data_IF_987136232027
#
_entry.id   IF_987136232027
#
_cell.length_a   1.000
_cell.length_b   1.000
_cell.length_c   1.000
_cell.angle_alpha   90.00
_cell.angle_beta   90.00
_cell.angle_gamma   90.00
#
_symmetry.space_group_name_H-M   'P 1'
#
loop_
_entity.id
_entity.type
_entity.pdbx_description
1 polymer ?
#
# COMPACT_ATOMS: atom_id res chain seq x y z
N UNK A 1 12.26 -25.04 21.05
CA UNK A 1 12.08 -24.19 20.11
C UNK A 1 11.48 -22.85 21.03
N UNK A 2 12.48 -21.67 21.50
CA UNK A 2 11.79 -20.42 21.68
C UNK A 2 11.32 -19.52 20.59
N UNK A 3 10.15 -19.30 20.46
CA UNK A 3 9.39 -18.48 19.64
C UNK A 3 10.64 -16.95 19.94
N UNK A 4 11.25 -16.41 18.62
CA UNK A 4 11.98 -14.96 18.24
C UNK A 4 11.43 -13.88 19.02
N UNK A 5 11.67 -13.69 19.81
CA UNK A 5 11.97 -12.08 20.60
C UNK A 5 10.79 -10.81 20.07
N UNK A 6 9.53 -10.25 20.26
CA UNK A 6 8.65 -10.04 18.96
C UNK A 6 9.51 -8.38 18.97
N UNK A 7 9.99 -7.88 17.59
CA UNK A 7 10.74 -6.75 17.24
C UNK A 7 10.64 -6.03 17.25
N UNK A 8 9.42 -5.89 18.07
CA UNK A 8 8.30 -4.38 17.71
C UNK A 8 7.71 -4.20 16.30
N UNK A 9 7.94 -4.49 15.22
CA UNK A 9 7.51 -4.85 13.66
C UNK A 9 6.58 -5.33 13.92
N UNK A 10 5.48 -4.72 13.01
CA UNK A 10 4.40 -5.38 12.55
C UNK A 10 4.30 -7.05 11.98
N UNK A 11 3.69 -7.59 12.32
CA UNK A 11 3.57 -8.54 11.51
C UNK A 11 3.54 -8.78 9.77
N UNK A 12 3.02 -7.24 9.28
CA UNK A 12 3.11 -7.05 7.49
C UNK A 12 4.65 -6.53 7.56
N UNK A 13 4.96 -5.78 8.44
CA UNK A 13 6.47 -5.37 8.33
C UNK A 13 7.51 -6.88 8.66
N UNK A 14 6.95 -7.45 9.30
CA UNK A 14 7.88 -9.04 9.23
C UNK A 14 8.27 -9.46 7.79
N UNK A 15 7.08 -9.93 7.76
CA UNK A 15 6.38 -10.63 6.84
C UNK A 15 7.04 -10.17 5.44
N UNK A 16 6.04 -9.26 5.23
CA UNK A 16 6.19 -8.05 3.76
C UNK A 16 7.05 -7.29 3.44
N UNK A 17 7.48 -6.50 4.75
CA UNK A 17 8.45 -5.38 5.01
C UNK A 17 7.98 -4.40 4.41
N UNK A 18 8.45 -3.11 3.82
CA UNK A 18 8.10 -1.86 4.35
C UNK A 18 7.31 -1.49 2.68
N UNK A 19 6.17 -0.83 2.87
CA UNK A 19 5.46 -0.20 1.99
C UNK A 19 6.27 0.58 1.29
N UNK A 20 6.63 0.44 0.05
CA UNK A 20 6.84 1.79 -1.15
C UNK A 20 6.20 2.88 -0.76
N UNK A 21 7.12 4.10 -0.78
CA UNK A 21 6.70 5.54 -0.18
C UNK A 21 6.22 6.58 -1.42
N UNK A 22 5.53 7.41 -1.37
CA UNK A 22 4.53 7.71 -2.62
C UNK A 22 5.64 8.62 -3.11
N UNK A 23 6.86 8.95 -2.81
CA UNK A 23 8.17 9.65 -3.48
C UNK A 23 8.97 8.72 -4.09
N UNK A 24 9.08 7.04 -3.76
CA UNK A 24 9.94 6.14 -4.29
C UNK A 24 9.22 5.74 -6.23
N UNK A 25 10.39 5.02 -6.73
CA UNK A 25 10.04 4.82 -7.89
C UNK A 25 8.81 3.95 -8.44
N UNK A 26 7.78 3.38 -7.25
CA UNK A 26 6.78 2.77 -7.31
C UNK A 26 5.53 3.71 -6.89
N UNK A 27 6.16 4.43 -5.95
CA UNK A 27 5.19 5.63 -5.98
C UNK A 27 4.83 6.66 -7.30
N UNK A 28 5.98 6.87 -7.96
CA UNK A 28 6.26 7.96 -8.89
C UNK A 28 5.28 6.88 -10.13
N UNK A 29 5.29 5.78 -10.52
CA UNK A 29 4.96 5.07 -11.28
C UNK A 29 3.35 5.18 -10.79
N UNK A 30 2.84 5.02 -10.07
CA UNK A 30 1.36 4.86 -9.39
C UNK A 30 0.44 6.37 -9.39
N UNK A 31 1.44 7.43 -9.33
CA UNK A 31 1.03 9.03 -9.48
C UNK A 31 1.14 9.35 -11.11
N UNK A 32 2.04 8.87 -12.30
CA UNK A 32 2.15 8.50 -13.34
C UNK A 32 0.80 7.98 -13.94
N UNK A 33 0.38 6.91 -13.54
CA UNK A 33 -0.51 6.05 -14.21
C UNK A 33 -2.04 6.68 -13.17
N UNK A 34 -2.21 7.17 -12.12
CA UNK A 34 -3.23 7.74 -11.66
C UNK A 34 -3.52 9.37 -12.45
N UNK A 35 -2.46 9.93 -12.75
CA UNK A 35 -2.78 11.60 -14.08
C UNK A 35 -3.18 10.88 -14.93
N UNK A 36 -2.78 9.64 -15.91
CA UNK A 36 -3.61 9.66 -17.45
C UNK A 36 -4.36 8.51 -16.93
N UNK A 37 -5.42 8.00 -16.08
CA UNK A 37 -6.70 7.72 -15.62
C UNK A 37 -7.24 8.20 -16.72
N UNK A 38 -8.47 7.92 -17.14
CA UNK A 38 -9.66 8.33 -17.21
C UNK A 38 -11.18 8.42 -16.75
N UNK A 39 -11.72 9.24 -16.14
CA UNK A 39 -11.29 10.73 -15.67
C UNK A 39 -9.86 10.29 -14.99
N UNK A 40 -8.98 11.66 -14.84
CA UNK A 40 -7.93 11.85 -13.92
C UNK A 40 -7.74 11.83 -12.90
N UNK A 41 -7.13 11.08 -12.18
CA UNK A 41 -7.28 10.97 -10.60
C UNK A 41 -6.03 11.73 -9.56
N UNK A 42 -5.22 12.46 -10.57
CA UNK A 42 -4.26 13.49 -10.21
C UNK A 42 -4.82 14.77 -10.79
N UNK A 43 -4.44 15.71 -10.18
CA UNK A 43 -4.62 17.15 -10.89
C UNK A 43 -3.47 17.83 -10.38
N UNK A 44 -3.17 19.19 -10.97
CA UNK A 44 -2.08 20.20 -10.29
C UNK A 44 -2.63 21.67 -10.94
N UNK A 45 -3.16 22.29 -10.29
CA UNK A 45 -3.61 23.77 -10.65
C UNK A 45 -2.38 24.66 -10.84
N UNK A 46 -2.46 25.87 -11.19
CA UNK A 46 -1.84 26.98 -11.97
C UNK A 46 -0.65 26.63 -10.99
N UNK A 47 -1.40 27.37 -9.89
CA UNK A 47 -0.23 27.50 -8.38
C UNK A 47 0.72 26.25 -8.40
N UNK A 48 0.84 25.43 -9.17
CA UNK A 48 1.67 24.16 -8.81
C UNK A 48 0.92 22.70 -7.31
N UNK A 49 0.03 23.41 -7.02
CA UNK A 49 -0.53 22.83 -5.70
C UNK A 49 -1.11 21.15 -6.35
N UNK A 50 -1.13 20.02 -6.09
CA UNK A 50 -1.01 18.67 -6.59
C UNK A 50 -1.65 18.27 -5.84
N UNK A 51 -3.08 17.37 -6.19
CA UNK A 51 -4.51 17.02 -5.64
C UNK A 51 -4.60 15.53 -6.03
N UNK A 52 -5.12 15.06 -5.73
CA UNK A 52 -5.33 13.28 -5.48
C UNK A 52 -6.84 12.84 -5.21
N UNK A 53 -7.74 12.10 -5.99
CA UNK A 53 -8.69 11.75 -5.87
C UNK A 53 -8.80 10.37 -5.24
N UNK A 54 -9.05 10.66 -3.58
CA UNK A 54 -9.45 9.31 -2.80
C UNK A 54 -10.58 8.27 -2.66
N UNK A 55 -10.50 7.54 -2.31
CA UNK A 55 -11.30 6.34 -2.30
C UNK A 55 -13.07 6.89 -1.59
N UNK A 56 -13.08 8.17 -1.50
CA UNK A 56 -14.45 8.50 -1.06
C UNK A 56 -15.05 9.66 -2.32
N UNK A 57 -13.98 9.95 -3.42
CA UNK A 57 -14.53 10.51 -4.35
C UNK A 57 -14.20 11.71 -4.00
N UNK A 58 -13.47 12.47 -3.29
CA UNK A 58 -13.14 13.77 -2.32
C UNK A 58 -11.50 14.03 -3.13
N UNK A 59 -11.72 15.32 -2.96
CA UNK A 59 -9.60 15.72 -3.97
C UNK A 59 -9.20 16.25 -2.35
N UNK A 60 -8.39 15.45 -2.45
CA UNK A 60 -7.08 15.76 -0.87
C UNK A 60 -5.63 16.43 -1.63
N UNK A 61 -5.08 17.20 -0.84
CA UNK A 61 -3.47 17.52 -1.34
C UNK A 61 -2.83 16.21 -1.19
N UNK A 62 -1.46 16.21 -2.27
CA UNK A 62 -0.78 15.31 -2.19
C UNK A 62 -0.09 14.83 -0.62
N UNK A 63 0.27 15.41 -0.18
CA UNK A 63 0.71 15.43 1.36
C UNK A 63 0.01 14.74 1.91
N UNK A 64 -1.36 14.50 1.94
CA UNK A 64 -2.60 13.94 2.93
C UNK A 64 -2.54 12.21 2.22
N UNK A 65 -1.66 11.84 1.18
CA UNK A 65 -1.52 10.63 0.19
C UNK A 65 -0.78 9.51 1.13
N UNK A 66 -1.45 8.81 1.83
CA UNK A 66 -0.81 7.30 1.29
C UNK A 66 -0.95 6.35 0.45
N UNK A 67 0.34 5.31 0.22
CA UNK A 67 0.02 4.24 -0.38
C UNK A 67 -0.95 3.31 -0.29
N UNK A 68 -2.04 3.22 -0.36
CA UNK A 68 -3.12 1.88 -0.21
C UNK A 68 -2.98 1.04 -0.84
N UNK A 69 -2.88 -0.31 -0.54
CA UNK A 69 -2.99 -1.64 -1.19
C UNK A 69 -4.36 -1.60 -2.37
N UNK A 70 -4.37 -2.09 -3.46
CA UNK A 70 -5.69 -2.36 -4.02
C UNK A 70 -6.18 -3.78 -3.38
N UNK A 71 -5.45 -4.67 -3.35
CA UNK A 71 -5.27 -6.04 -2.57
C UNK A 71 -5.03 -5.71 -1.08
N UNK A 72 -6.11 -6.01 -0.27
CA UNK A 72 -5.31 -5.81 1.34
C UNK A 72 -4.23 -6.56 1.30
N UNK A 73 -3.04 -5.90 2.13
CA UNK A 73 -1.56 -6.88 2.30
C UNK A 73 -2.20 -7.66 3.16
N UNK A 74 -2.78 -8.28 4.43
CA UNK A 74 -3.09 -9.51 4.79
C UNK A 74 -3.88 -10.23 4.07
N UNK A 75 -4.57 -10.12 3.21
CA UNK A 75 -5.69 -10.95 2.64
C UNK A 75 -5.01 -11.46 1.68
N UNK A 76 -3.58 -10.91 0.88
CA UNK A 76 -3.20 -10.98 -0.23
C UNK A 76 -1.86 -12.35 0.92
N UNK A 77 -1.29 -11.96 1.87
CA UNK A 77 -0.57 -12.90 2.07
C UNK A 77 -0.64 -14.35 2.60
N UNK A 78 -2.53 -13.90 3.52
CA UNK A 78 -3.26 -15.27 3.49
C UNK A 78 -3.58 -16.13 2.68
N UNK A 79 -3.69 -15.55 1.38
CA UNK A 79 -3.68 -16.40 0.37
C UNK A 79 -3.03 -16.84 -1.04
N UNK A 80 -1.93 -16.45 -0.31
CA UNK A 80 -0.51 -16.48 -1.62
C UNK A 80 0.45 -15.94 -0.67
N UNK A 81 1.40 -15.22 -0.38
CA UNK A 81 2.02 -14.17 0.10
C UNK A 81 3.27 -15.40 1.50
N UNK A 82 2.07 -16.69 2.01
CA UNK A 82 2.84 -16.90 3.20
C UNK A 82 3.54 -18.27 2.53
N UNK A 83 2.79 -18.48 1.23
CA UNK A 83 3.71 -20.06 0.93
C UNK A 83 4.95 -19.73 -0.04
N UNK A 84 5.23 -18.47 -0.53
CA UNK A 84 6.38 -18.11 -0.46
C UNK A 84 7.88 -17.68 0.45
N UNK A 85 7.28 -17.71 1.82
CA UNK A 85 7.82 -16.73 2.83
C UNK A 85 8.04 -15.86 3.55
N UNK A 86 8.48 -15.42 4.57
CA UNK A 86 8.53 -13.82 4.68
C UNK A 86 9.42 -13.45 3.85
N UNK A 87 9.63 -11.94 3.04
CA UNK A 87 10.33 -11.15 2.59
C UNK A 87 10.88 -12.12 1.38
N UNK A 88 10.60 -13.10 0.64
CA UNK A 88 10.98 -13.39 -0.40
C UNK A 88 11.01 -13.38 -1.64
N UNK A 89 11.99 -12.89 -2.74
CA UNK A 89 12.04 -11.96 -3.66
C UNK A 89 10.63 -11.88 -4.32
N UNK A 90 9.54 -12.90 -4.37
CA UNK A 90 8.34 -12.78 -4.68
C UNK A 90 7.28 -12.02 -3.74
N UNK A 91 7.12 -12.06 -2.58
CA UNK A 91 6.57 -11.21 -1.64
C UNK A 91 7.09 -9.53 -2.03
N UNK A 92 8.49 -9.45 -2.26
CA UNK A 92 9.44 -8.50 -2.24
C UNK A 92 8.71 -7.82 -3.56
N UNK A 93 8.46 -8.57 -4.86
CA UNK A 93 8.24 -8.09 -6.26
C UNK A 93 6.63 -7.86 -5.83
N UNK A 94 5.98 -8.49 -5.67
CA UNK A 94 4.66 -8.05 -5.56
C UNK A 94 4.54 -6.52 -4.23
N UNK A 95 5.34 -6.52 -3.06
CA UNK A 95 5.59 -5.34 -2.11
C UNK A 95 5.71 -4.13 -3.31
N UNK A 96 6.63 -3.93 -4.15
CA UNK A 96 6.86 -3.29 -5.66
C UNK A 96 6.76 -2.79 -6.45
N UNK A 97 5.46 -3.66 -6.79
CA UNK A 97 4.85 -3.77 -8.38
C UNK A 97 3.63 -2.04 -7.74
N UNK A 98 3.75 -1.35 -8.38
CA UNK A 98 2.98 -0.34 -8.76
C UNK A 98 1.51 -0.36 -9.03
N UNK A 99 1.16 -1.51 -9.82
CA UNK A 99 -0.46 -2.12 -9.87
C UNK A 99 -0.54 -2.41 -9.08
N UNK A 100 -0.36 -3.22 -7.34
CA UNK A 100 -0.65 -2.92 -6.39
C UNK A 100 -1.38 -1.90 -5.86
N UNK A 101 -1.11 -0.68 -5.88
CA UNK A 101 -1.36 0.77 -5.30
C UNK A 101 -2.29 1.39 -6.10
N UNK A 102 -3.05 2.94 -5.33
CA UNK A 102 -3.22 3.57 -5.67
C UNK A 102 -2.89 4.59 -4.12
N UNK A 103 -3.05 5.81 -4.40
CA UNK A 103 -2.81 6.82 -3.57
C UNK A 103 -4.33 7.00 -2.62
N UNK A 104 -4.81 7.11 -1.64
CA UNK A 104 -5.79 6.95 -0.78
C UNK A 104 -5.13 7.94 0.31
N UNK A 105 -6.47 8.41 1.11
CA UNK A 105 -6.21 9.78 2.36
C UNK A 105 -5.95 8.80 3.01
N UNK A 106 -4.70 8.62 4.19
CA UNK A 106 -4.30 7.98 5.13
C UNK A 106 -5.17 7.92 6.06
N UNK A 107 -6.25 8.80 6.41
CA UNK A 107 -6.96 7.99 7.38
C UNK A 107 -8.28 7.13 7.06
N UNK A 108 -8.52 7.16 5.70
CA UNK A 108 -9.67 6.36 4.96
C UNK A 108 -8.82 4.85 4.46
N UNK A 109 -7.37 5.07 4.31
CA UNK A 109 -6.82 4.02 4.17
C UNK A 109 -6.66 2.64 5.36
N UNK A 110 -6.06 3.62 6.96
CA UNK A 110 -6.17 2.95 7.95
C UNK A 110 -7.44 2.47 8.44
N UNK A 111 -8.68 2.53 7.94
CA UNK A 111 -9.78 2.76 8.86
C UNK A 111 -10.06 1.74 7.84
N UNK A 112 -9.81 1.16 6.78
CA UNK A 112 -10.12 0.40 5.41
C UNK A 112 -9.85 -0.49 5.94
N UNK A 113 -8.17 -0.79 6.19
CA UNK A 113 -7.42 -2.01 6.89
C UNK A 113 -7.95 -1.93 8.51
N UNK A 114 -8.47 -1.58 9.23
CA UNK A 114 -8.99 -1.51 10.56
C UNK A 114 -10.32 -2.33 10.52
N UNK A 115 -11.02 -2.26 9.24
CA UNK A 115 -12.27 -3.45 8.90
C UNK A 115 -12.79 -4.61 8.74
N UNK A 116 -11.02 -4.58 7.87
CA UNK A 116 -10.55 -6.15 7.85
C UNK A 116 -10.32 -6.90 9.04
N UNK A 117 -11.34 -7.66 9.37
CA UNK A 117 -11.57 -8.96 10.93
C UNK A 117 -10.35 -9.93 10.70
N UNK A 118 -9.11 -9.50 9.76
CA UNK A 118 -8.01 -10.39 9.42
C UNK A 118 -6.94 -10.42 10.17
N UNK A 119 -6.36 -11.37 10.34
CA UNK A 119 -4.75 -11.57 10.89
C UNK A 119 -3.42 -12.42 10.25
N UNK A 120 -2.05 -11.64 9.63
CA UNK A 120 -1.73 -12.48 9.19
C UNK A 120 -0.92 -13.86 9.92
N UNK A 121 -1.82 -14.48 9.06
CA UNK A 121 -1.28 -16.04 9.23
C UNK A 121 0.79 -16.25 8.90
N UNK A 122 1.16 -17.67 9.87
CA UNK A 122 2.40 -17.31 9.97
C UNK A 122 2.77 -17.85 8.55
N UNK A 123 4.20 -18.09 8.17
CA UNK A 123 4.45 -18.30 6.97
C UNK A 123 4.29 -19.78 6.70
N UNK A 124 4.31 -21.06 5.57
CA UNK A 124 4.11 -22.01 5.74
C UNK A 124 5.60 -22.84 5.49
#
# INVERSE_FOLDING_TARGET
>A
MGLPESSGLTRRLEYMGDTPGKNSRTGKEVQERMKNEVPPKIRTNRDGETKFMASDGKWYPLDQADMAHLTDAVSWWNSTGRYYGAKSPEVREWMLDSKNYVLDHYSLNRSAGAKLNENYLPPE
#
